data_IF_596328218999
#
_entry.id   IF_596328218999
#
_cell.length_a   1.000
_cell.length_b   1.000
_cell.length_c   1.000
_cell.angle_alpha   90.00
_cell.angle_beta   90.00
_cell.angle_gamma   90.00
#
_symmetry.space_group_name_H-M   'P 1'
#
loop_
_entity.id
_entity.type
_entity.pdbx_description
1 polymer ?
#
# COMPACT_ATOMS: atom_id res chain seq x y z
N UNK A 1 25.40 -1.56 -6.50
CA UNK A 1 24.32 -1.99 -5.40
C UNK A 1 23.39 -3.20 -5.77
N UNK A 2 23.17 -4.10 -4.63
CA UNK A 2 22.57 -5.10 -5.23
C UNK A 2 20.93 -5.33 -4.75
N UNK A 3 20.13 -5.13 -5.73
CA UNK A 3 18.65 -4.51 -5.69
C UNK A 3 17.74 -5.59 -4.75
N UNK A 4 18.48 -6.35 -4.69
CA UNK A 4 17.41 -7.81 -3.78
C UNK A 4 17.24 -7.04 -2.37
N UNK A 5 18.34 -6.13 -2.07
CA UNK A 5 18.32 -6.08 -0.97
C UNK A 5 16.60 -5.03 -0.29
N UNK A 6 16.33 -4.50 -1.10
CA UNK A 6 14.93 -3.20 -1.48
C UNK A 6 14.07 -3.97 -1.88
N UNK A 7 14.28 -4.94 -3.03
CA UNK A 7 12.81 -4.88 -3.15
C UNK A 7 12.90 -6.19 -4.18
N UNK A 8 11.74 -7.21 -4.11
CA UNK A 8 12.05 -8.77 -4.99
C UNK A 8 10.35 -7.95 -5.89
N UNK A 9 10.30 -9.00 -7.29
CA UNK A 9 9.47 -8.60 -8.24
C UNK A 9 9.20 -9.73 -8.88
N UNK A 10 7.70 -10.12 -9.11
CA UNK A 10 6.97 -11.26 -9.53
C UNK A 10 6.43 -10.51 -11.24
N UNK A 11 6.92 -11.43 -12.14
CA UNK A 11 6.09 -10.90 -13.79
C UNK A 11 5.06 -12.00 -14.29
N UNK A 12 4.05 -11.25 -13.55
CA UNK A 12 2.43 -12.12 -13.59
C UNK A 12 2.21 -13.71 -12.71
N UNK A 13 2.49 -12.77 -11.52
CA UNK A 13 2.31 -14.22 -10.47
C UNK A 13 1.60 -15.24 -9.82
N UNK A 14 -0.08 -14.28 -10.67
CA UNK A 14 -1.16 -15.07 -10.29
C UNK A 14 -2.16 -15.04 -11.43
N UNK A 15 -2.98 -15.94 -11.21
CA UNK A 15 -3.44 -15.81 -12.79
C UNK A 15 -4.85 -15.03 -12.99
N UNK A 16 -4.75 -14.51 -14.25
CA UNK A 16 -5.92 -13.77 -14.69
C UNK A 16 -6.95 -13.41 -13.65
N UNK A 17 -8.02 -15.18 -13.58
CA UNK A 17 -9.38 -14.83 -12.58
C UNK A 17 -8.78 -14.80 -11.08
N UNK A 18 -8.06 -14.68 -10.64
CA UNK A 18 -7.77 -14.06 -9.21
C UNK A 18 -7.51 -12.64 -9.44
N UNK A 19 -6.90 -11.81 -10.46
CA UNK A 19 -7.27 -10.25 -10.48
C UNK A 19 -8.44 -9.85 -11.06
N UNK A 20 -9.42 -10.57 -11.79
CA UNK A 20 -10.35 -10.45 -12.16
C UNK A 20 -11.20 -10.22 -10.68
N UNK A 21 -11.03 -11.08 -10.27
CA UNK A 21 -12.10 -11.71 -8.78
C UNK A 21 -11.30 -10.17 -7.91
N UNK A 22 -10.49 -9.69 -7.63
CA UNK A 22 -9.95 -8.65 -7.10
C UNK A 22 -10.55 -7.43 -7.52
N UNK A 23 -10.20 -7.51 -8.98
CA UNK A 23 -11.28 -6.17 -9.61
C UNK A 23 -12.71 -5.63 -9.61
N UNK A 24 -13.44 -7.45 -9.51
CA UNK A 24 -14.90 -7.06 -9.24
C UNK A 24 -14.99 -6.75 -7.61
N UNK A 25 -14.35 -7.55 -6.79
CA UNK A 25 -14.51 -6.82 -5.11
C UNK A 25 -14.38 -5.12 -5.06
N UNK A 26 -13.15 -5.20 -5.34
CA UNK A 26 -12.70 -3.75 -5.27
C UNK A 26 -13.53 -2.60 -6.17
N UNK A 27 -14.15 -2.89 -7.27
CA UNK A 27 -14.90 -2.24 -7.84
C UNK A 27 -16.52 -2.11 -7.58
N UNK A 28 -16.94 -3.12 -6.67
CA UNK A 28 -18.40 -3.25 -5.86
C UNK A 28 -18.12 -2.42 -4.72
N UNK A 29 -17.18 -2.43 -3.67
CA UNK A 29 -16.75 -1.69 -2.50
C UNK A 29 -16.85 0.12 -2.80
N UNK A 30 -17.62 0.69 -1.92
CA UNK A 30 -16.93 1.97 -2.19
C UNK A 30 -16.18 2.26 -1.86
N UNK A 31 -15.49 3.30 -2.75
CA UNK A 31 -14.29 3.77 -2.42
C UNK A 31 -14.26 4.97 -1.66
N UNK A 32 -13.23 5.77 -0.89
CA UNK A 32 -13.26 6.72 -0.19
C UNK A 32 -11.71 7.25 -0.60
N UNK A 33 -12.05 8.74 -0.16
CA UNK A 33 -10.79 9.69 -0.33
C UNK A 33 -9.79 8.58 0.67
N UNK A 34 -8.34 8.42 0.16
CA UNK A 34 -7.04 8.18 0.53
C UNK A 34 -6.42 8.66 1.67
N UNK A 35 -6.13 8.22 2.56
CA UNK A 35 -5.56 9.56 3.40
C UNK A 35 -4.49 8.76 4.17
N UNK A 36 -3.35 9.67 4.63
CA UNK A 36 -2.17 9.13 4.84
C UNK A 36 -2.25 9.34 5.87
N UNK A 37 -1.25 8.72 7.02
CA UNK A 37 -1.18 8.42 8.31
C UNK A 37 -1.06 9.61 9.35
N UNK A 38 -0.45 10.75 8.84
CA UNK A 38 -0.36 11.82 9.63
C UNK A 38 -1.71 12.79 9.87
N UNK A 39 -2.77 12.27 9.13
CA UNK A 39 -4.02 13.31 8.97
C UNK A 39 -4.68 12.36 9.57
N UNK A 40 -5.20 10.84 9.41
CA UNK A 40 -6.11 10.20 9.40
C UNK A 40 -5.91 9.15 10.32
N UNK A 41 -4.57 8.62 10.77
CA UNK A 41 -4.75 7.66 11.86
C UNK A 41 -5.48 7.50 12.91
N UNK A 42 -5.85 7.20 13.21
CA UNK A 42 -7.08 7.22 14.34
C UNK A 42 -7.77 8.35 14.92
N UNK A 43 -8.28 8.69 13.41
CA UNK A 43 -8.68 9.83 13.16
C UNK A 43 -10.65 9.32 12.92
N UNK A 44 -11.50 9.47 13.63
CA UNK A 44 -13.50 9.37 13.07
C UNK A 44 -13.22 10.31 12.44
N UNK A 45 -13.11 9.75 10.95
CA UNK A 45 -13.69 10.94 10.12
C UNK A 45 -15.20 11.71 10.09
N UNK A 46 -16.24 10.87 10.10
CA UNK A 46 -18.07 11.17 10.74
C UNK A 46 -17.76 12.20 11.89
N UNK A 47 -17.56 11.74 12.70
CA UNK A 47 -17.48 12.85 13.81
C UNK A 47 -16.25 13.82 13.81
N UNK A 48 -15.24 13.71 13.15
CA UNK A 48 -14.15 15.18 12.94
C UNK A 48 -13.61 14.61 11.57
N UNK A 49 -14.52 15.79 10.43
CA UNK A 49 -13.83 15.80 8.56
C UNK A 49 -12.85 16.43 9.35
N UNK A 50 -11.78 16.37 7.85
CA UNK A 50 -10.81 16.64 7.55
C UNK A 50 -11.81 18.60 7.23
N UNK A 51 -10.77 19.50 7.75
CA UNK A 51 -10.69 20.81 7.42
C UNK A 51 -10.41 21.33 6.07
N UNK A 52 -10.89 22.08 4.89
CA UNK A 52 -10.56 22.25 3.94
C UNK A 52 -8.91 22.91 3.77
N UNK A 53 -8.65 23.08 4.52
CA UNK A 53 -7.06 23.25 4.95
C UNK A 53 -6.45 21.75 4.65
N UNK A 54 -6.99 21.21 5.29
CA UNK A 54 -6.24 19.65 5.74
C UNK A 54 -6.79 18.98 4.28
N UNK A 55 -8.00 19.12 3.88
CA UNK A 55 -7.98 18.51 2.23
C UNK A 55 -7.12 19.18 1.14
N UNK A 56 -6.73 20.43 1.42
CA UNK A 56 -6.21 20.95 0.34
C UNK A 56 -3.93 20.30 0.32
N UNK A 57 -4.18 20.33 1.74
CA UNK A 57 -2.82 19.27 2.07
C UNK A 57 -2.22 17.94 1.60
N UNK A 58 -3.47 17.30 1.99
CA UNK A 58 -4.02 15.89 1.79
C UNK A 58 -3.37 15.82 -0.07
N UNK A 59 -4.22 16.59 -0.65
CA UNK A 59 -4.64 15.91 -2.10
C UNK A 59 -3.33 16.56 -2.69
N UNK A 60 -1.86 17.19 -2.18
CA UNK A 60 -0.88 17.89 -2.68
C UNK A 60 0.29 16.23 -2.25
N UNK A 61 -0.32 15.98 -1.37
CA UNK A 61 0.69 14.46 -0.94
C UNK A 61 -0.06 13.05 -1.41
N UNK A 62 -1.43 13.06 -1.86
CA UNK A 62 -2.46 12.31 -1.90
C UNK A 62 -3.51 12.14 -2.15
N UNK A 63 -3.57 12.05 -4.07
CA UNK A 63 -4.93 11.91 -4.56
C UNK A 63 -5.39 10.95 -5.44
N UNK A 64 -5.91 9.46 -4.98
CA UNK A 64 -6.42 8.81 -4.84
C UNK A 64 -7.74 7.94 -4.53
N UNK A 65 -8.42 7.17 -4.89
CA UNK A 65 -9.45 6.45 -3.83
C UNK A 65 -9.17 5.46 -3.41
N UNK A 66 -9.56 4.87 -1.94
CA UNK A 66 -9.23 3.66 -1.59
C UNK A 66 -10.63 2.63 -1.17
N UNK A 67 -10.48 1.19 -1.26
CA UNK A 67 -11.41 0.80 -0.07
C UNK A 67 -10.30 -0.54 0.51
N UNK A 68 -11.07 -0.83 1.62
CA UNK A 68 -10.49 -1.71 2.22
C UNK A 68 -10.91 -3.17 2.40
N UNK A 69 -9.63 -4.49 1.52
CA UNK A 69 -10.03 -5.74 1.32
C UNK A 69 -9.70 -6.13 2.64
N UNK A 70 -10.97 -7.44 3.19
CA UNK A 70 -10.53 -8.40 4.42
C UNK A 70 -10.53 -10.04 3.85
N UNK A 71 -10.93 -10.34 2.74
CA UNK A 71 -11.23 -11.48 2.62
C UNK A 71 -9.70 -12.51 2.47
N UNK A 72 -10.33 -13.37 3.11
CA UNK A 72 -8.78 -14.27 3.22
C UNK A 72 -8.32 -14.97 2.17
N UNK A 73 -9.33 -15.41 1.14
CA UNK A 73 -8.52 -15.88 0.06
C UNK A 73 -7.50 -14.86 -0.81
N UNK A 74 -7.62 -13.40 -0.39
CA UNK A 74 -6.57 -12.68 -1.02
C UNK A 74 -5.17 -13.24 -0.47
N UNK A 75 -5.43 -13.17 0.97
CA UNK A 75 -4.07 -13.83 1.76
C UNK A 75 -3.46 -14.85 1.35
N UNK A 76 -4.75 -15.90 1.14
CA UNK A 76 -3.98 -17.52 1.09
C UNK A 76 -3.62 -16.92 -0.19
N UNK A 77 -4.07 -16.69 -1.35
CA UNK A 77 -2.70 -16.78 -2.59
C UNK A 77 -1.73 -15.81 -2.79
N UNK A 78 -1.49 -14.73 -2.00
CA UNK A 78 -0.66 -13.70 -2.13
C UNK A 78 0.22 -14.08 -1.46
N UNK A 79 0.36 -14.64 0.62
CA UNK A 79 1.24 -14.82 1.05
C UNK A 79 2.14 -15.54 0.99
N UNK A 80 2.17 -16.79 -0.28
CA UNK A 80 2.90 -17.68 -0.58
C UNK A 80 3.94 -17.16 -1.61
N UNK A 81 3.87 -16.22 -2.17
CA UNK A 81 4.64 -14.95 -3.08
C UNK A 81 5.14 -14.16 -2.23
N UNK A 82 4.94 -13.59 -0.88
CA UNK A 82 5.62 -12.71 -0.02
C UNK A 82 6.77 -13.95 0.74
N UNK A 83 6.08 -15.05 1.07
CA UNK A 83 7.22 -15.74 1.82
C UNK A 83 8.30 -16.12 0.77
N UNK A 84 7.76 -16.40 -0.71
CA UNK A 84 9.16 -16.99 -1.93
C UNK A 84 10.11 -15.40 -2.12
N UNK A 85 9.47 -14.33 -1.81
CA UNK A 85 10.18 -13.46 -2.25
C UNK A 85 11.10 -12.98 -1.09
N UNK A 86 10.62 -13.07 0.26
CA UNK A 86 11.19 -12.57 1.42
C UNK A 86 12.47 -13.84 1.87
N UNK A 87 12.31 -14.87 1.74
CA UNK A 87 13.53 -16.35 1.57
C UNK A 87 14.31 -15.62 0.40
N UNK A 88 13.99 -15.66 -0.75
CA UNK A 88 14.87 -15.67 -2.23
C UNK A 88 15.16 -14.01 -1.98
N UNK A 89 15.35 -13.23 -1.98
CA UNK A 89 15.81 -11.49 -1.27
C UNK A 89 17.00 -11.79 0.07
N UNK A 90 16.97 -12.93 0.43
CA UNK A 90 17.59 -13.35 1.93
C UNK A 90 17.27 -12.21 3.26
N UNK A 91 16.03 -11.66 3.43
CA UNK A 91 15.50 -10.48 4.13
C UNK A 91 15.30 -11.80 5.10
N UNK A 92 15.02 -12.74 5.21
CA UNK A 92 14.19 -13.79 6.40
C UNK A 92 13.53 -12.92 7.64
N UNK A 93 12.91 -12.23 7.22
CA UNK A 93 11.45 -11.32 8.05
C UNK A 93 10.51 -12.64 8.66
N UNK A 94 10.18 -12.76 9.75
CA UNK A 94 9.60 -12.92 10.68
C UNK A 94 8.10 -12.43 10.70
N UNK A 95 6.89 -12.70 10.02
CA UNK A 95 5.97 -11.75 10.22
C UNK A 95 4.56 -12.99 10.46
N UNK A 96 3.43 -12.28 11.22
CA UNK A 96 2.68 -13.10 12.20
C UNK A 96 1.45 -12.64 11.83
N UNK A 97 1.41 -11.04 11.20
CA UNK A 97 0.22 -10.72 10.85
C UNK A 97 0.26 -9.63 9.49
N UNK A 98 -1.01 -9.58 8.69
CA UNK A 98 -1.36 -8.66 7.66
C UNK A 98 -2.11 -7.86 7.61
N UNK A 99 -1.68 -6.39 7.18
CA UNK A 99 -2.93 -5.58 7.53
C UNK A 99 -3.89 -5.77 6.42
N UNK A 100 -5.37 -5.08 6.32
CA UNK A 100 -6.21 -5.41 5.07
C UNK A 100 -5.42 -4.60 4.16
N UNK A 101 -5.70 -5.39 3.00
CA UNK A 101 -5.49 -5.02 1.28
C UNK A 101 -6.01 -3.48 1.10
N UNK A 102 -5.45 -3.01 0.71
CA UNK A 102 -5.50 -1.71 0.30
C UNK A 102 -5.99 -1.59 -1.13
N UNK A 103 -7.22 -1.57 -1.61
CA UNK A 103 -7.49 -1.56 -3.32
C UNK A 103 -7.76 -0.07 -3.62
N UNK A 104 -6.46 0.11 -4.37
CA UNK A 104 -6.65 1.60 -4.14
C UNK A 104 -6.65 1.94 -5.82
N UNK A 105 -7.61 3.35 -6.69
CA UNK A 105 -7.78 3.43 -7.98
C UNK A 105 -7.24 5.16 -7.99
N UNK A 106 -6.30 5.10 -9.31
CA UNK A 106 -5.62 6.32 -9.85
C UNK A 106 -6.71 6.63 -10.69
N UNK A 107 -6.97 7.70 -11.23
CA UNK A 107 -7.82 8.23 -12.37
C UNK A 107 -6.66 9.17 -12.97
N UNK A 108 -6.74 9.73 -14.22
CA UNK A 108 -5.66 10.53 -14.91
C UNK A 108 -5.72 11.99 -13.85
N UNK A 109 -4.54 12.42 -13.64
CA UNK A 109 -4.01 12.94 -13.04
C UNK A 109 -3.84 12.83 -11.50
N UNK A 110 -3.93 11.67 -11.12
CA UNK A 110 -4.27 11.65 -9.29
C UNK A 110 -2.52 10.70 -9.31
N UNK A 111 -2.10 10.62 -8.15
CA UNK A 111 -0.79 10.23 -7.47
C UNK A 111 -0.96 9.56 -5.87
N UNK A 112 0.07 9.63 -5.75
CA UNK A 112 0.74 9.61 -4.23
C UNK A 112 2.06 9.76 -3.96
N UNK A 113 2.38 10.97 -3.74
CA UNK A 113 4.32 11.31 -3.68
C UNK A 113 4.81 10.18 -2.93
N UNK A 114 6.32 10.72 -3.11
CA UNK A 114 7.53 10.07 -2.29
C UNK A 114 6.84 9.72 -0.42
N UNK A 115 6.71 8.56 -0.25
CA UNK A 115 6.28 8.18 1.34
C UNK A 115 7.12 6.66 1.95
N UNK A 116 7.46 6.24 2.76
CA UNK A 116 7.73 5.72 3.43
C UNK A 116 6.57 4.81 3.80
N UNK A 117 6.36 3.16 3.65
CA UNK A 117 5.51 2.32 4.02
C UNK A 117 5.51 1.78 5.38
N UNK A 118 6.70 2.05 5.84
CA UNK A 118 6.82 1.70 7.50
C UNK A 118 6.85 3.06 8.30
N UNK A 119 6.91 2.31 9.44
CA UNK A 119 6.85 3.60 10.87
C UNK A 119 8.05 3.64 11.19
N UNK A 120 8.25 4.67 11.89
CA UNK A 120 9.72 4.63 12.77
C UNK A 120 9.42 4.04 14.18
N UNK A 121 8.36 3.70 14.20
CA UNK A 121 8.00 3.48 16.02
C UNK A 121 7.14 2.18 15.56
N UNK A 122 6.72 0.94 16.68
CA UNK A 122 5.56 0.42 16.78
C UNK A 122 4.43 0.77 16.95
N UNK A 123 3.38 0.08 16.45
CA UNK A 123 1.74 0.26 16.42
C UNK A 123 1.46 0.62 18.10
N UNK A 124 1.11 2.02 18.78
CA UNK A 124 0.92 2.19 19.71
C UNK A 124 -0.76 1.54 20.34
N UNK A 125 -0.78 1.93 21.78
CA UNK A 125 -2.31 1.03 22.11
C UNK A 125 -3.68 1.60 21.72
N UNK A 126 -3.09 2.54 21.08
CA UNK A 126 -5.16 2.99 20.50
C UNK A 126 -4.91 2.25 18.91
N UNK A 127 -4.61 1.85 18.46
CA UNK A 127 -4.14 1.11 16.93
C UNK A 127 -4.80 -0.39 16.96
N UNK A 128 -5.28 -0.93 17.96
CA UNK A 128 -5.88 -2.23 18.08
C UNK A 128 -4.78 -3.14 18.27
N UNK A 129 -5.94 -4.24 19.15
CA UNK A 129 -4.92 -5.74 19.70
C UNK A 129 -4.01 -6.55 18.99
N UNK A 130 -4.21 -6.12 17.43
CA UNK A 130 -3.69 -6.81 16.45
C UNK A 130 -2.75 -6.28 16.12
N UNK A 131 -2.37 -5.22 16.52
CA UNK A 131 -1.29 -3.71 15.89
C UNK A 131 -0.35 -3.67 16.81
N UNK A 132 -0.91 -3.75 18.69
CA UNK A 132 -0.22 -3.29 19.05
C UNK A 132 1.07 -4.09 19.28
N UNK A 133 2.64 -3.06 19.40
CA UNK A 133 3.64 -3.76 19.44
C UNK A 133 4.10 -4.04 17.97
N UNK A 134 3.67 -4.30 16.99
CA UNK A 134 3.99 -4.78 15.72
C UNK A 134 4.08 -3.18 15.10
N UNK A 135 5.49 -3.36 14.01
CA UNK A 135 6.01 -2.58 12.99
C UNK A 135 5.71 -3.44 11.27
N UNK A 136 5.47 -2.74 10.59
CA UNK A 136 5.72 -3.29 9.23
C UNK A 136 6.93 -3.11 8.83
N UNK A 137 7.42 -4.08 8.11
CA UNK A 137 8.44 -4.66 7.72
C UNK A 137 8.43 -5.13 6.19
N UNK A 138 7.37 -6.22 5.72
CA UNK A 138 7.08 -6.26 4.60
C UNK A 138 6.28 -5.23 3.93
N UNK A 139 6.26 -4.47 2.51
CA UNK A 139 5.76 -3.83 1.77
C UNK A 139 5.10 -4.65 0.53
N UNK A 140 3.55 -4.83 0.28
CA UNK A 140 3.33 -5.29 -1.64
C UNK A 140 2.65 -4.79 -2.28
N UNK A 141 2.92 -4.53 -3.75
CA UNK A 141 2.22 -4.21 -4.13
C UNK A 141 1.59 -4.85 -5.56
N UNK A 142 0.29 -5.19 -5.88
CA UNK A 142 0.00 -6.02 -7.07
C UNK A 142 -0.75 -4.78 -7.78
N UNK A 143 -0.45 -4.92 -8.96
CA UNK A 143 -0.46 -4.26 -10.33
C UNK A 143 -1.76 -4.78 -10.68
N UNK A 144 -3.08 -4.34 -10.60
CA UNK A 144 -3.85 -5.13 -11.15
C UNK A 144 -4.64 -4.29 -12.58
N UNK A 145 -3.98 -3.18 -13.38
CA UNK A 145 -4.46 -2.94 -14.73
C UNK A 145 -2.82 -3.02 -15.65
N UNK A 146 -3.02 -3.26 -16.53
CA UNK A 146 -1.72 -3.25 -17.22
C UNK A 146 -0.88 -2.31 -17.80
N UNK A 147 0.24 -1.68 -17.59
CA UNK A 147 0.33 -0.77 -18.01
C UNK A 147 1.04 -0.71 -19.75
N UNK A 148 0.44 0.51 -20.40
CA UNK A 148 0.73 0.63 -21.85
C UNK A 148 -0.68 0.19 -22.68
N UNK A 149 -1.65 -0.17 -21.83
CA UNK A 149 -3.01 -0.75 -22.35
C UNK A 149 -4.35 -0.25 -21.75
N UNK A 150 -3.48 -0.43 -20.25
CA UNK A 150 -4.74 0.02 -19.64
C UNK A 150 -4.99 0.99 -18.90
N UNK A 151 -3.49 1.90 -18.86
CA UNK A 151 -3.55 3.61 -18.72
C UNK A 151 -1.89 3.53 -19.20
N UNK A 152 -1.66 5.01 -19.22
CA UNK A 152 -0.32 5.56 -19.56
C UNK A 152 0.29 6.36 -18.38
N UNK A 153 1.70 6.57 -18.17
CA UNK A 153 1.89 6.74 -17.08
C UNK A 153 1.63 6.14 -15.80
N UNK A 154 1.76 6.98 -14.71
CA UNK A 154 1.75 6.54 -13.53
C UNK A 154 2.80 5.00 -12.59
N UNK A 155 3.94 5.91 -13.07
CA UNK A 155 5.19 4.90 -12.53
C UNK A 155 4.81 4.79 -11.28
N UNK A 156 5.19 3.13 -10.71
CA UNK A 156 6.31 3.10 -9.74
C UNK A 156 7.63 3.24 -9.30
N UNK A 157 7.71 4.07 -8.28
CA UNK A 157 9.22 4.52 -8.18
C UNK A 157 9.59 3.97 -6.86
N UNK A 158 10.77 3.68 -7.18
CA UNK A 158 11.42 3.09 -5.11
C UNK A 158 12.72 4.09 -5.36
N UNK A 159 12.67 4.66 -4.53
CA UNK A 159 13.87 5.16 -3.92
C UNK A 159 14.73 4.50 -3.15
N UNK A 160 15.93 3.93 -3.80
CA UNK A 160 17.03 3.58 -2.64
C UNK A 160 17.48 4.35 -1.95
N UNK A 161 17.77 5.90 -1.92
CA UNK A 161 18.59 6.67 -0.76
C UNK A 161 17.96 6.59 0.70
N UNK A 162 19.06 5.94 1.49
CA UNK A 162 18.62 5.46 3.18
C UNK A 162 17.62 6.83 3.66
N UNK A 163 16.52 7.02 2.98
CA UNK A 163 15.26 8.25 3.74
C UNK A 163 16.51 9.82 4.30
N UNK A 164 17.19 9.17 4.15
CA UNK A 164 18.67 10.74 4.62
C UNK A 164 17.72 11.96 3.34
N UNK A 165 17.10 12.98 3.67
CA UNK A 165 17.12 14.42 3.13
C UNK A 165 17.34 14.47 1.68
N UNK A 166 15.78 15.25 1.32
CA UNK A 166 15.95 15.90 0.22
C UNK A 166 15.69 15.01 -1.52
N UNK A 167 14.81 14.76 -1.67
CA UNK A 167 14.74 13.83 -3.14
C UNK A 167 15.03 15.05 -3.68
N UNK A 168 16.33 15.05 -4.63
CA UNK A 168 16.65 15.68 -6.16
C UNK A 168 16.02 15.07 -6.53
N UNK A 169 15.00 15.93 -7.56
CA UNK A 169 13.92 15.40 -8.51
C UNK A 169 15.09 15.57 -10.02
#
# INVERSE_FOLDING_TARGET
MNLKNFYWYFENPFPKSFINKILKLGNKNKKHLAITGNQGFNRNLKKNPLSKKELVQLKKQRNSKVNWLQEKWIYETINPAIVAANHNAGWNFQWDWNENAQFTEYKKGQFYDWHMDSWAEPYKDNAGKDFVGKIRKLSSVLLLSQPGKDFEGGEFEIDFSNGGSEGTR
#
